data_IF_374681545272
#
_entry.id   IF_374681545272
#
_cell.length_a   1.000
_cell.length_b   1.000
_cell.length_c   1.000
_cell.angle_alpha   90.00
_cell.angle_beta   90.00
_cell.angle_gamma   90.00
#
_symmetry.space_group_name_H-M   'P 1'
#
loop_
_entity.id
_entity.type
_entity.pdbx_description
1 polymer ?
#
# COMPACT_ATOMS: atom_id res chain seq x y z
N UNK A 1 -23.52 6.01 0.87
CA UNK A 1 -22.99 6.18 -0.31
C UNK A 1 -21.39 5.97 -0.38
N UNK A 2 -20.49 6.02 -0.81
CA UNK A 2 -19.16 6.60 -0.98
C UNK A 2 -19.04 7.49 -1.75
N UNK A 3 -18.50 8.33 -1.73
CA UNK A 3 -18.22 10.04 -2.30
C UNK A 3 -17.77 9.36 -3.65
N UNK A 4 -18.11 9.86 -4.73
CA UNK A 4 -17.62 9.64 -5.77
C UNK A 4 -16.82 10.60 -6.82
N UNK A 5 -15.34 10.84 -7.14
CA UNK A 5 -14.81 11.91 -7.59
C UNK A 5 -14.10 11.42 -9.00
N UNK A 6 -14.20 12.26 -10.28
CA UNK A 6 -13.96 12.10 -10.78
C UNK A 6 -12.32 12.78 -11.44
N UNK A 7 -11.26 11.93 -12.18
CA UNK A 7 -9.74 12.30 -12.18
C UNK A 7 -10.13 12.25 -13.78
N UNK A 8 -9.30 13.58 -14.02
CA UNK A 8 -8.63 13.52 -15.65
C UNK A 8 -7.37 12.78 -15.42
N UNK A 9 -6.97 11.99 -16.63
CA UNK A 9 -5.71 11.52 -17.04
C UNK A 9 -5.51 11.38 -18.07
N UNK A 10 -4.60 11.47 -18.87
CA UNK A 10 -3.79 11.23 -20.30
C UNK A 10 -4.92 9.65 -20.81
N UNK A 11 -4.75 9.61 -21.93
CA UNK A 11 -5.70 8.89 -22.84
C UNK A 11 -4.86 7.28 -22.32
N UNK A 12 -3.33 7.51 -22.53
CA UNK A 12 -1.85 6.52 -22.51
C UNK A 12 -2.60 5.68 -21.01
N UNK A 13 -2.42 6.51 -19.67
CA UNK A 13 -2.53 6.31 -18.44
C UNK A 13 -4.17 5.34 -18.28
N UNK A 14 -4.65 6.02 -18.87
CA UNK A 14 -6.47 5.30 -18.98
C UNK A 14 -6.63 3.72 -19.63
N UNK A 15 -5.58 3.77 -20.94
CA UNK A 15 -5.72 2.32 -21.27
C UNK A 15 -4.40 1.37 -20.37
N UNK A 16 -3.39 2.36 -19.78
CA UNK A 16 -2.57 1.46 -19.40
C UNK A 16 -3.11 0.66 -17.65
N UNK A 17 -4.33 1.44 -17.23
CA UNK A 17 -4.78 1.45 -15.88
C UNK A 17 -5.76 -0.06 -15.94
N UNK A 18 -6.32 -0.25 -17.83
CA UNK A 18 -7.31 -0.78 -18.43
C UNK A 18 -6.42 -2.22 -18.10
N UNK A 19 -5.45 -2.20 -18.80
CA UNK A 19 -4.46 -3.69 -19.05
C UNK A 19 -4.21 -4.24 -17.66
N UNK A 20 -4.25 -3.16 -16.98
CA UNK A 20 -3.81 -3.36 -14.79
C UNK A 20 -4.84 -4.24 -14.87
N UNK A 21 -6.21 -3.45 -14.68
CA UNK A 21 -7.68 -4.23 -14.09
C UNK A 21 -7.89 -5.37 -14.59
N UNK A 22 -7.45 -5.93 -15.89
CA UNK A 22 -7.34 -6.86 -16.57
C UNK A 22 -6.62 -8.03 -16.26
N UNK A 23 -5.38 -7.74 -16.41
CA UNK A 23 -4.23 -8.27 -15.44
C UNK A 23 -4.27 -8.68 -13.65
N UNK A 24 -4.89 -7.90 -13.02
CA UNK A 24 -5.61 -8.21 -11.61
C UNK A 24 -6.62 -8.85 -11.99
N UNK A 25 -7.49 -9.35 -12.68
CA UNK A 25 -8.59 -9.74 -12.71
C UNK A 25 -9.84 -8.57 -11.74
N UNK A 26 -9.42 -7.49 -11.81
CA UNK A 26 -10.42 -6.29 -10.89
C UNK A 26 -11.67 -6.03 -11.59
N UNK A 27 -12.80 -6.10 -10.53
CA UNK A 27 -14.09 -5.80 -10.70
C UNK A 27 -14.11 -4.50 -11.71
N UNK A 28 -13.63 -3.41 -11.11
CA UNK A 28 -13.50 -1.79 -11.53
C UNK A 28 -11.81 -1.47 -11.66
N UNK A 29 -12.02 -0.15 -12.07
CA UNK A 29 -10.72 0.73 -12.00
C UNK A 29 -10.17 0.94 -11.20
N UNK A 30 -10.91 1.40 -9.69
CA UNK A 30 -11.38 1.76 -8.89
C UNK A 30 -10.74 0.78 -8.11
N UNK A 31 -10.74 -0.51 -7.76
CA UNK A 31 -10.53 -1.63 -7.08
C UNK A 31 -8.97 -1.99 -8.25
N UNK A 32 -8.75 -1.83 -9.00
CA UNK A 32 -7.26 -1.68 -9.45
C UNK A 32 -6.01 -0.68 -9.08
N UNK A 33 -6.81 0.67 -9.11
CA UNK A 33 -5.82 1.78 -8.25
C UNK A 33 -5.87 1.38 -6.81
N UNK A 34 -7.11 1.18 -6.21
CA UNK A 34 -6.92 0.61 -4.68
C UNK A 34 -5.72 -0.22 -4.47
N UNK A 35 -5.64 -1.53 -5.20
CA UNK A 35 -4.84 -2.37 -5.51
C UNK A 35 -3.62 -2.11 -5.51
N UNK A 36 -2.69 -1.10 -6.54
CA UNK A 36 -1.79 -0.41 -7.33
C UNK A 36 -1.50 0.26 -5.69
N UNK A 37 -2.61 1.40 -4.98
CA UNK A 37 -1.65 2.33 -4.15
C UNK A 37 -1.28 1.00 -2.80
N UNK A 38 -2.20 0.57 -2.74
CA UNK A 38 -1.37 -0.57 -1.37
C UNK A 38 -0.29 -1.31 -1.54
N UNK A 39 -0.19 -1.68 -3.12
CA UNK A 39 1.36 -2.38 -3.43
C UNK A 39 2.36 -1.62 -3.38
N UNK A 40 2.03 -0.33 -3.59
CA UNK A 40 3.05 0.75 -3.70
C UNK A 40 3.50 1.46 -2.24
N UNK A 41 2.36 1.41 -1.15
CA UNK A 41 2.61 1.24 -0.12
C UNK A 41 3.35 0.46 0.98
N UNK A 42 3.24 -1.03 0.37
CA UNK A 42 3.61 -1.98 0.78
C UNK A 42 5.32 -1.96 0.67
N UNK A 43 5.58 -1.72 -1.06
CA UNK A 43 7.05 -2.23 -1.00
C UNK A 43 7.85 -0.37 -0.60
N UNK A 44 6.76 0.36 -0.70
CA UNK A 44 7.90 1.77 0.26
C UNK A 44 8.30 1.16 1.93
N UNK A 45 6.98 0.88 2.35
CA UNK A 45 7.70 0.04 4.01
C UNK A 45 8.78 -1.04 3.96
N UNK A 46 8.39 -1.69 3.11
CA UNK A 46 9.37 -2.79 2.86
C UNK A 46 10.80 -2.22 2.09
N UNK A 47 11.17 -1.37 0.94
CA UNK A 47 12.45 0.01 1.06
C UNK A 47 13.16 0.10 2.35
N UNK A 48 12.03 1.16 3.08
CA UNK A 48 12.55 1.57 4.36
C UNK A 48 12.83 0.77 5.49
N UNK A 49 11.75 -0.19 5.71
CA UNK A 49 12.61 -1.26 7.12
C UNK A 49 13.57 -2.43 6.28
N UNK A 50 14.25 -2.28 5.06
CA UNK A 50 15.54 -2.84 4.73
C UNK A 50 15.78 -4.14 5.49
N UNK A 51 17.11 -4.52 6.18
CA UNK A 51 17.62 -5.23 7.39
C UNK A 51 16.68 -6.01 8.60
N UNK A 52 16.12 -4.59 8.62
CA UNK A 52 15.04 -5.19 9.82
C UNK A 52 14.02 -5.58 9.64
N UNK A 53 13.40 -6.00 8.24
CA UNK A 53 11.83 -6.69 8.04
C UNK A 53 12.07 -7.23 8.62
N UNK A 54 10.95 -7.78 9.37
CA UNK A 54 10.71 -9.37 10.87
C UNK A 54 11.34 -9.36 11.83
N UNK A 55 12.44 -8.50 11.67
CA UNK A 55 13.25 -7.93 13.56
C UNK A 55 12.61 -7.42 14.21
N UNK A 56 11.42 -6.30 14.05
CA UNK A 56 10.61 -5.36 14.62
C UNK A 56 9.53 -6.29 15.33
N UNK A 57 9.76 -6.04 17.00
CA UNK A 57 8.93 -6.92 17.17
C UNK A 57 7.85 -5.70 18.28
N UNK A 58 6.34 -5.57 18.47
CA UNK A 58 5.91 -4.94 19.35
C UNK A 58 6.58 -4.40 20.23
N UNK A 59 6.72 -3.24 21.00
CA UNK A 59 7.40 -2.69 22.14
C UNK A 59 6.87 -3.16 23.19
N UNK A 60 7.58 -3.95 24.36
CA UNK A 60 7.43 -4.69 25.34
C UNK A 60 7.84 -3.78 26.65
N UNK A 61 7.33 -4.48 27.56
CA UNK A 61 7.66 -3.38 29.15
C UNK A 61 9.31 -4.07 29.34
N UNK A 62 9.62 -5.06 28.67
CA UNK A 62 11.07 -5.21 28.62
C UNK A 62 11.86 -4.08 28.07
N UNK A 63 11.36 -3.80 27.56
CA UNK A 63 12.19 -2.70 26.70
C UNK A 63 12.15 -1.35 26.75
N UNK A 64 12.00 -1.18 28.41
CA UNK A 64 11.73 -0.03 28.81
C UNK A 64 12.77 -0.04 29.48
N UNK A 65 14.15 0.37 29.42
CA UNK A 65 15.10 0.83 29.77
C UNK A 65 15.59 1.36 31.64
N UNK A 66 14.57 1.46 32.13
CA UNK A 66 13.53 2.24 33.11
C UNK A 66 13.94 0.92 34.37
N UNK A 67 15.08 1.07 35.03
CA UNK A 67 14.54 0.00 36.47
C UNK A 67 13.72 0.93 37.44
N UNK A 68 12.86 0.21 37.83
CA UNK A 68 11.32 0.46 38.72
C UNK A 68 11.22 -0.32 40.03
N UNK A 69 12.34 -0.65 40.40
CA UNK A 69 12.53 -1.37 42.20
C UNK A 69 13.30 -0.08 42.54
#
# INVERSE_FOLDING_TARGET
MTETTTIRVSKQTAEALENIRESLKAESLDEAIQSLIKKQRKAFLEQIFGIDRGKISSFTEEDRGEDRN
#
